data_IF_695627842396
#
_entry.id   IF_695627842396
#
_cell.length_a   1.000
_cell.length_b   1.000
_cell.length_c   1.000
_cell.angle_alpha   90.00
_cell.angle_beta   90.00
_cell.angle_gamma   90.00
#
_symmetry.space_group_name_H-M   'P 1'
#
loop_
_entity.id
_entity.type
_entity.pdbx_description
1 polymer ?
#
# COMPACT_ATOMS: atom_id res chain seq x y z
N UNK A 1 -18.73 7.30 8.71
CA UNK A 1 -18.70 7.57 7.11
C UNK A 1 -18.10 6.12 6.88
N UNK A 2 -18.68 5.49 6.07
CA UNK A 2 -18.22 3.71 5.51
C UNK A 2 -17.26 4.04 4.60
N UNK A 3 -15.53 4.52 4.48
CA UNK A 3 -15.04 4.00 3.56
C UNK A 3 -15.11 2.70 2.86
N UNK A 4 -15.43 2.92 1.48
CA UNK A 4 -15.70 2.18 0.44
C UNK A 4 -14.09 1.42 -0.11
N UNK A 5 -12.90 0.74 0.52
CA UNK A 5 -11.77 0.47 -0.10
C UNK A 5 -11.90 -0.56 -1.26
N UNK A 6 -11.25 0.02 -2.18
CA UNK A 6 -11.23 -0.81 -3.64
C UNK A 6 -10.11 -2.20 -3.13
N UNK A 7 -10.62 -3.54 -3.46
CA UNK A 7 -9.50 -4.26 -3.43
C UNK A 7 -8.86 -4.95 -4.88
N UNK A 8 -8.02 -5.15 -5.66
CA UNK A 8 -7.43 -5.61 -6.63
C UNK A 8 -7.27 -7.02 -6.33
N UNK A 9 -7.51 -8.06 -7.49
CA UNK A 9 -7.55 -8.94 -7.18
C UNK A 9 -5.83 -9.56 -7.51
N UNK A 10 -4.85 -9.83 -6.78
CA UNK A 10 -3.77 -10.21 -7.27
C UNK A 10 -3.44 -11.80 -7.74
N UNK A 11 -4.54 -13.21 -6.99
CA UNK A 11 -4.19 -14.13 -7.57
C UNK A 11 -5.30 -15.15 -7.27
N UNK A 12 -5.29 -16.14 -8.40
CA UNK A 12 -6.50 -16.77 -8.55
C UNK A 12 -5.74 -18.35 -8.43
N UNK A 13 -6.71 -18.96 -7.30
CA UNK A 13 -6.27 -20.62 -7.00
C UNK A 13 -7.42 -21.05 -7.24
N UNK A 14 -7.51 -22.30 -8.25
CA UNK A 14 -9.03 -23.25 -8.69
C UNK A 14 -8.13 -24.36 -8.10
N UNK A 15 -8.77 -25.19 -7.26
CA UNK A 15 -8.48 -26.18 -7.03
C UNK A 15 -9.89 -27.47 -6.87
N UNK A 16 -10.24 -26.97 -7.98
CA UNK A 16 -11.55 -28.07 -8.57
C UNK A 16 -12.76 -27.72 -7.50
N UNK A 17 -12.63 -27.86 -6.52
CA UNK A 17 -13.51 -27.64 -5.39
C UNK A 17 -14.43 -26.32 -4.58
N UNK A 18 -12.55 -25.54 -5.09
CA UNK A 18 -12.93 -24.04 -4.56
C UNK A 18 -11.85 -23.57 -4.79
N UNK A 19 -12.33 -22.14 -5.41
CA UNK A 19 -11.28 -21.36 -5.30
C UNK A 19 -10.81 -20.23 -4.18
N UNK A 20 -9.71 -19.91 -4.66
CA UNK A 20 -8.95 -19.14 -3.33
C UNK A 20 -8.62 -17.52 -4.44
N UNK A 21 -9.09 -16.42 -3.66
CA UNK A 21 -8.78 -15.28 -3.96
C UNK A 21 -8.16 -14.33 -3.33
N UNK A 22 -7.08 -13.91 -4.13
CA UNK A 22 -5.92 -12.78 -2.97
C UNK A 22 -6.48 -12.11 -3.21
N UNK A 23 -6.89 -10.94 -2.38
CA UNK A 23 -7.16 -9.79 -2.96
C UNK A 23 -6.01 -8.49 -2.20
N UNK A 24 -5.54 -7.09 -2.49
CA UNK A 24 -4.56 -6.81 -2.25
C UNK A 24 -5.21 -5.36 -2.12
N UNK A 25 -5.32 -4.30 -1.41
CA UNK A 25 -6.16 -2.83 -1.29
C UNK A 25 -5.31 -2.19 -2.56
N UNK A 26 -6.55 -1.67 -3.17
CA UNK A 26 -5.80 -0.71 -4.61
C UNK A 26 -5.42 0.52 -4.22
N UNK A 27 -4.48 1.00 -3.01
CA UNK A 27 -4.09 1.59 -3.10
C UNK A 27 -2.91 2.51 -4.04
N UNK A 28 -2.93 3.23 -4.90
CA UNK A 28 -1.80 3.98 -4.87
C UNK A 28 -1.19 4.97 -3.66
N UNK A 29 0.28 4.60 -3.67
CA UNK A 29 0.74 5.23 -2.72
C UNK A 29 1.97 5.86 -3.21
N UNK A 30 1.99 7.26 -2.71
CA UNK A 30 3.10 7.94 -3.90
C UNK A 30 4.27 7.28 -3.03
N UNK A 31 5.64 6.97 -3.63
CA UNK A 31 6.82 6.33 -2.65
C UNK A 31 7.32 7.48 -1.86
N UNK A 32 7.16 7.46 -0.79
CA UNK A 32 7.89 7.84 0.46
C UNK A 32 9.21 7.95 -0.02
N UNK A 33 9.91 8.87 0.05
CA UNK A 33 11.92 8.47 0.11
C UNK A 33 11.88 8.66 1.53
N UNK A 34 12.90 8.11 1.84
CA UNK A 34 13.77 8.05 3.34
C UNK A 34 14.30 9.07 3.44
N UNK A 35 14.95 10.03 2.41
CA UNK A 35 15.36 11.47 2.13
C UNK A 35 14.23 12.04 2.77
N UNK A 36 13.11 12.44 2.12
CA UNK A 36 11.82 13.29 2.67
C UNK A 36 11.65 13.29 4.49
N UNK A 37 11.87 11.38 4.82
CA UNK A 37 11.71 11.33 6.07
C UNK A 37 12.83 11.78 7.14
N UNK A 38 14.29 11.99 6.46
CA UNK A 38 15.08 12.38 7.24
C UNK A 38 14.83 14.30 7.61
N UNK A 39 14.55 14.69 6.48
CA UNK A 39 14.22 15.96 6.02
C UNK A 39 13.14 16.95 6.70
N UNK A 40 12.69 15.97 6.77
CA UNK A 40 10.69 16.55 7.47
C UNK A 40 11.31 16.20 9.07
N UNK A 41 11.92 15.16 10.07
CA UNK A 41 12.77 15.26 11.14
C UNK A 41 12.98 16.39 11.83
N UNK A 42 14.61 16.31 10.86
CA UNK A 42 15.80 17.02 11.04
C UNK A 42 14.92 18.79 11.45
N UNK A 43 14.09 19.05 10.07
CA UNK A 43 13.70 20.59 9.53
C UNK A 43 12.66 20.54 11.13
N UNK A 44 12.00 19.79 11.93
CA UNK A 44 10.60 19.63 13.04
C UNK A 44 11.49 19.96 14.27
N UNK A 45 12.65 19.51 14.60
CA UNK A 45 13.82 19.73 15.57
C UNK A 45 14.99 20.98 15.34
N UNK A 46 14.92 21.84 13.77
CA UNK A 46 15.80 23.06 14.45
C UNK A 46 14.67 24.23 13.88
N UNK A 47 15.51 25.42 15.18
CA UNK A 47 15.23 26.40 14.43
C UNK A 47 15.49 27.36 12.88
N UNK A 48 15.08 28.22 12.85
CA UNK A 48 14.76 28.53 11.33
C UNK A 48 16.75 28.90 10.68
N UNK A 49 17.36 29.74 11.95
CA UNK A 49 18.36 29.72 11.73
C UNK A 49 19.73 28.91 11.70
N UNK A 50 19.08 27.83 12.18
CA UNK A 50 20.10 26.45 11.92
C UNK A 50 19.68 25.85 10.74
N UNK A 51 18.46 25.70 10.24
CA UNK A 51 17.92 25.23 9.06
C UNK A 51 18.76 24.99 7.74
N UNK A 52 18.63 26.76 8.02
CA UNK A 52 19.68 27.21 6.51
C UNK A 52 20.72 26.56 6.61
N UNK A 53 21.81 26.59 7.47
CA UNK A 53 23.17 25.77 7.52
C UNK A 53 23.28 24.84 7.30
N UNK A 54 22.00 23.96 7.99
CA UNK A 54 22.29 22.51 8.01
C UNK A 54 22.12 21.81 6.79
N UNK A 55 20.45 22.09 6.76
CA UNK A 55 19.75 21.73 5.21
C UNK A 55 20.98 21.27 4.35
N UNK A 56 21.44 22.65 3.62
CA UNK A 56 22.68 22.35 2.25
C UNK A 56 23.63 21.01 2.63
N UNK A 57 23.91 20.91 3.66
CA UNK A 57 25.04 19.53 4.60
C UNK A 57 23.81 18.20 4.38
N UNK A 58 23.14 18.30 4.62
CA UNK A 58 21.86 17.19 4.94
C UNK A 58 21.53 16.67 3.66
N UNK A 59 21.02 17.95 3.00
CA UNK A 59 20.92 17.71 1.04
C UNK A 59 21.83 16.91 0.82
N UNK A 60 23.18 17.50 0.65
CA UNK A 60 24.61 16.53 0.01
C UNK A 60 24.98 15.61 0.45
N UNK A 61 24.43 14.66 1.65
CA UNK A 61 24.73 13.89 2.42
C UNK A 61 23.82 12.69 2.08
N UNK A 62 22.36 13.10 1.86
CA UNK A 62 21.48 12.47 1.07
C UNK A 62 21.72 12.17 -0.06
N UNK A 63 22.09 13.60 -0.62
CA UNK A 63 22.23 12.86 -2.42
C UNK A 63 23.49 11.72 -2.48
N UNK A 64 24.38 11.48 -1.39
CA UNK A 64 25.51 10.39 -1.86
C UNK A 64 24.79 9.09 -1.40
N UNK A 65 24.01 9.33 -0.18
CA UNK A 65 22.93 8.14 -0.17
C UNK A 65 22.12 7.60 -1.39
N UNK A 66 22.18 5.95 -1.46
CA UNK A 66 21.08 5.18 -2.38
C UNK A 66 20.12 5.33 -1.61
N UNK A 67 18.72 5.67 -2.37
CA UNK A 67 17.57 6.61 -2.65
C UNK A 67 17.15 4.67 -2.23
N UNK A 68 16.80 4.60 -0.65
CA UNK A 68 15.96 3.64 -0.13
C UNK A 68 14.75 4.31 -0.52
N UNK A 69 14.07 3.25 -0.75
CA UNK A 69 12.12 3.56 -1.10
C UNK A 69 11.50 2.76 0.15
N UNK A 70 11.31 2.96 1.25
CA UNK A 70 10.64 2.88 2.61
C UNK A 70 9.44 2.41 1.82
N UNK A 71 8.80 1.32 1.23
CA UNK A 71 7.21 1.56 1.52
C UNK A 71 7.09 0.65 2.91
N UNK A 72 6.00 1.77 3.68
CA UNK A 72 5.21 0.86 4.65
C UNK A 72 4.30 1.61 4.76
N UNK A 73 3.17 1.10 3.68
CA UNK A 73 1.90 1.04 4.08
C UNK A 73 1.47 -0.25 4.89
N UNK A 74 0.71 0.03 5.98
CA UNK A 74 0.40 -1.32 6.29
C UNK A 74 -0.92 -1.63 5.26
N UNK A 75 -0.79 -2.17 4.42
CA UNK A 75 -1.50 -2.97 3.22
C UNK A 75 -2.44 -4.26 3.79
N UNK A 76 -3.75 -3.80 3.90
CA UNK A 76 -4.61 -4.88 3.83
C UNK A 76 -4.71 -6.12 2.94
N UNK A 77 -4.42 -7.08 3.64
CA UNK A 77 -4.62 -8.64 2.11
C UNK A 77 -5.74 -9.38 2.82
N UNK A 78 -6.69 -9.44 1.63
CA UNK A 78 -7.80 -10.56 1.74
C UNK A 78 -7.28 -11.79 1.36
N UNK A 79 -7.92 -13.16 1.88
CA UNK A 79 -7.84 -14.17 1.55
C UNK A 79 -9.05 -14.77 1.26
N UNK A 80 -9.48 -14.99 0.03
CA UNK A 80 -11.11 -15.47 -0.12
C UNK A 80 -11.08 -16.57 -0.29
N UNK A 81 -11.78 -17.82 0.87
CA UNK A 81 -11.70 -18.93 -0.37
C UNK A 81 -13.52 -19.16 -0.30
N UNK A 82 -13.83 -19.96 -1.34
CA UNK A 82 -14.96 -19.85 -1.98
C UNK A 82 -15.27 -20.94 -2.96
N UNK A 83 -16.59 -21.88 -2.50
CA UNK A 83 -17.08 -22.68 -3.73
C UNK A 83 -16.88 -22.41 -5.14
N UNK A 84 -16.70 -23.28 -5.89
CA UNK A 84 -16.33 -23.26 -7.60
C UNK A 84 -17.95 -22.33 -7.62
N UNK A 85 -18.67 -23.00 -7.06
CA UNK A 85 -20.07 -22.91 -7.90
C UNK A 85 -20.69 -20.91 -7.48
N UNK A 86 -20.06 -20.41 -6.06
CA UNK A 86 -20.16 -19.26 -5.68
C UNK A 86 -19.27 -18.22 -7.09
N UNK A 87 -17.85 -18.58 -7.39
CA UNK A 87 -16.82 -17.89 -7.90
C UNK A 87 -17.56 -17.97 -9.29
N UNK A 88 -18.49 -19.01 -9.65
CA UNK A 88 -18.85 -19.26 -11.46
C UNK A 88 -20.07 -17.64 -11.42
N UNK A 89 -20.96 -17.67 -10.20
CA UNK A 89 -21.97 -17.17 -10.15
C UNK A 89 -21.63 -15.36 -10.02
N UNK A 90 -20.60 -14.94 -9.88
CA UNK A 90 -19.87 -13.85 -9.22
C UNK A 90 -19.37 -13.67 -10.91
N UNK A 91 -19.70 -14.36 -11.93
CA UNK A 91 -19.08 -14.00 -13.60
C UNK A 91 -17.61 -14.61 -13.87
N UNK A 92 -16.67 -15.22 -12.88
CA UNK A 92 -15.67 -15.44 -12.90
C UNK A 92 -14.89 -14.31 -13.52
N UNK A 93 -14.66 -13.83 -11.88
CA UNK A 93 -13.53 -12.27 -11.58
C UNK A 93 -12.41 -12.61 -11.91
N UNK A 94 -11.44 -12.18 -12.92
CA UNK A 94 -9.85 -12.40 -13.67
C UNK A 94 -8.86 -11.83 -12.41
N UNK A 95 -7.71 -11.99 -12.34
CA UNK A 95 -6.66 -11.28 -11.99
C UNK A 95 -6.45 -9.71 -12.11
N UNK A 96 -6.47 -8.74 -11.58
CA UNK A 96 -6.26 -7.17 -11.77
C UNK A 96 -7.66 -6.61 -11.91
N UNK A 97 -8.96 -7.40 -11.65
CA UNK A 97 -10.17 -7.37 -11.57
C UNK A 97 -10.46 -6.14 -10.21
N UNK A 98 -11.23 -5.63 -10.03
CA UNK A 98 -11.65 -5.03 -8.51
C UNK A 98 -12.82 -5.57 -8.51
N UNK A 99 -12.35 -5.42 -6.59
CA UNK A 99 -13.82 -6.14 -6.03
C UNK A 99 -13.86 -5.29 -4.98
N UNK A 100 -15.41 -5.01 -4.54
CA UNK A 100 -15.61 -3.99 -3.67
C UNK A 100 -15.94 -5.05 -1.92
N UNK A 101 -14.76 -4.53 -1.05
CA UNK A 101 -15.22 -5.55 0.10
C UNK A 101 -15.66 -4.36 1.10
N UNK A 102 -16.90 -4.79 1.95
CA UNK A 102 -17.58 -3.85 3.17
C UNK A 102 -17.07 -4.58 4.20
N UNK A 103 -16.45 -4.17 5.37
CA UNK A 103 -15.61 -4.00 6.53
C UNK A 103 -16.77 -3.38 7.74
N UNK A 104 -17.64 -4.44 8.52
CA UNK A 104 -17.97 -3.70 9.61
C UNK A 104 -18.23 -4.67 10.67
N UNK A 105 -17.79 -4.22 11.75
CA UNK A 105 -18.08 -4.42 12.71
C UNK A 105 -19.29 -4.85 13.84
N UNK A 106 -19.67 -6.29 14.54
CA UNK A 106 -21.04 -6.35 14.84
C UNK A 106 -20.72 -6.37 15.90
#
# INVERSE_FOLDING_TARGET
MSEIDAYKIQQIIDSGNAVQISLIEDVQTEPLSQKQLITENVAKKLDDDTKKQVMPLLEAILQAQPTIRVKSYAQTNISITMPKNRYEKMGRPQVGDKLQVDLKKI
#
